data_IF_500832717567
#
_entry.id   IF_500832717567
#
_cell.length_a   1.000
_cell.length_b   1.000
_cell.length_c   1.000
_cell.angle_alpha   90.00
_cell.angle_beta   90.00
_cell.angle_gamma   90.00
#
_symmetry.space_group_name_H-M   'P 1'
#
loop_
_entity.id
_entity.type
_entity.pdbx_description
1 polymer ?
#
# COMPACT_ATOMS: atom_id res chain seq x y z
N UNK A 1 -46.92 29.89 -70.29
CA UNK A 1 -45.83 28.72 -70.55
C UNK A 1 -44.89 29.15 -70.08
N UNK A 2 -44.61 29.02 -68.94
CA UNK A 2 -45.41 28.46 -67.84
C UNK A 2 -44.47 26.84 -67.55
N UNK A 3 -43.65 26.57 -67.56
CA UNK A 3 -42.72 25.26 -67.58
C UNK A 3 -41.13 24.67 -67.30
N UNK A 4 -40.64 25.90 -66.96
CA UNK A 4 -38.98 25.87 -66.93
C UNK A 4 -38.62 25.97 -65.55
N UNK A 5 -40.37 26.55 -64.92
CA UNK A 5 -39.69 27.19 -63.37
C UNK A 5 -39.96 25.54 -62.17
N UNK A 6 -40.35 24.45 -62.77
CA UNK A 6 -40.52 23.22 -62.38
C UNK A 6 -40.01 22.47 -61.86
N UNK A 7 -38.97 22.19 -62.77
CA UNK A 7 -38.27 20.97 -62.36
C UNK A 7 -36.84 21.67 -61.45
N UNK A 8 -36.01 22.75 -61.56
CA UNK A 8 -34.98 23.49 -60.87
C UNK A 8 -36.00 23.20 -58.98
N UNK A 9 -37.30 23.76 -59.38
CA UNK A 9 -37.83 23.25 -57.66
C UNK A 9 -37.52 21.51 -57.06
N UNK A 10 -38.00 20.55 -58.30
CA UNK A 10 -37.86 19.46 -57.21
C UNK A 10 -36.35 18.89 -57.28
N UNK A 11 -35.31 19.49 -57.98
CA UNK A 11 -34.20 18.88 -57.56
C UNK A 11 -33.48 19.40 -56.17
N UNK A 12 -33.94 20.83 -56.24
CA UNK A 12 -34.00 21.63 -54.79
C UNK A 12 -34.18 20.87 -53.78
N UNK A 13 -35.40 20.59 -53.96
CA UNK A 13 -35.91 20.27 -53.12
C UNK A 13 -36.02 18.87 -52.07
N UNK A 14 -35.27 17.85 -53.97
CA UNK A 14 -34.87 16.79 -53.40
C UNK A 14 -33.46 16.41 -52.59
N UNK A 15 -32.36 17.32 -52.81
CA UNK A 15 -31.14 17.32 -52.56
C UNK A 15 -31.19 17.90 -50.69
N UNK A 16 -32.19 19.16 -50.30
CA UNK A 16 -32.48 19.06 -49.25
C UNK A 16 -33.21 18.39 -48.07
N UNK A 17 -34.28 17.25 -48.89
CA UNK A 17 -34.22 16.35 -47.78
C UNK A 17 -33.56 15.00 -47.67
N UNK A 18 -32.51 14.90 -48.52
CA UNK A 18 -31.79 13.99 -48.50
C UNK A 18 -30.70 14.07 -47.62
N UNK A 19 -30.24 15.32 -47.93
CA UNK A 19 -28.97 16.09 -46.81
C UNK A 19 -29.96 16.50 -45.56
N UNK A 20 -31.21 16.87 -44.94
CA UNK A 20 -32.21 16.76 -44.00
C UNK A 20 -31.95 15.10 -43.62
N UNK A 21 -31.89 14.13 -44.12
CA UNK A 21 -32.21 12.86 -44.00
C UNK A 21 -31.28 12.37 -43.22
N UNK A 22 -29.61 12.59 -44.08
CA UNK A 22 -28.44 12.05 -43.70
C UNK A 22 -28.03 12.94 -41.87
N UNK A 23 -28.23 14.45 -41.94
CA UNK A 23 -28.02 15.01 -41.21
C UNK A 23 -29.10 14.06 -39.67
N UNK A 24 -30.36 13.56 -39.66
CA UNK A 24 -31.15 12.94 -38.79
C UNK A 24 -30.44 11.75 -38.57
N UNK A 25 -30.56 10.79 -39.95
CA UNK A 25 -29.00 9.71 -39.59
C UNK A 25 -27.97 10.01 -38.39
N UNK A 26 -27.34 10.63 -39.23
CA UNK A 26 -25.66 11.20 -38.41
C UNK A 26 -26.14 11.35 -36.86
N UNK A 27 -27.16 12.22 -36.49
CA UNK A 27 -27.65 12.29 -35.17
C UNK A 27 -27.96 11.43 -34.38
N UNK A 28 -28.75 10.38 -35.16
CA UNK A 28 -29.38 9.69 -34.79
C UNK A 28 -28.14 8.14 -34.34
N UNK A 29 -27.20 8.53 -34.99
CA UNK A 29 -26.09 7.10 -34.58
C UNK A 29 -25.42 7.75 -33.66
N UNK A 30 -25.21 9.42 -33.91
CA UNK A 30 -24.07 9.51 -32.35
C UNK A 30 -25.29 9.72 -31.03
N UNK A 31 -26.46 9.80 -30.98
CA UNK A 31 -27.42 9.43 -30.16
C UNK A 31 -27.33 8.23 -29.34
N UNK A 32 -27.45 7.19 -30.65
CA UNK A 32 -27.32 5.33 -29.82
C UNK A 32 -25.91 4.99 -29.30
N UNK A 33 -24.75 5.57 -30.12
CA UNK A 33 -23.58 5.56 -29.54
C UNK A 33 -22.65 5.62 -27.95
N UNK A 34 -24.16 7.12 -27.84
CA UNK A 34 -23.87 7.93 -26.13
C UNK A 34 -24.38 7.25 -25.38
N UNK A 35 -25.03 6.55 -25.69
CA UNK A 35 -26.37 6.01 -24.84
C UNK A 35 -25.87 4.49 -24.06
N UNK A 36 -24.71 4.71 -23.20
CA UNK A 36 -24.71 4.06 -22.12
C UNK A 36 -25.76 3.42 -21.39
N UNK A 37 -26.72 2.32 -21.22
CA UNK A 37 -27.36 1.88 -20.30
C UNK A 37 -26.95 2.59 -18.85
N UNK A 38 -26.95 2.98 -18.04
CA UNK A 38 -26.03 2.28 -16.89
C UNK A 38 -26.88 1.27 -16.41
N UNK A 39 -26.13 0.24 -15.67
CA UNK A 39 -26.21 -0.74 -15.06
C UNK A 39 -26.93 -0.09 -13.52
N UNK A 40 -27.97 -0.26 -13.13
CA UNK A 40 -28.57 0.27 -11.71
C UNK A 40 -27.13 -0.44 -10.64
N UNK A 41 -26.38 0.63 -9.96
CA UNK A 41 -25.34 -0.25 -9.32
C UNK A 41 -26.28 -0.09 -8.00
N UNK A 42 -26.31 -1.72 -7.79
CA UNK A 42 -27.18 -1.92 -5.89
C UNK A 42 -26.58 -0.49 -5.22
N UNK A 43 -27.98 0.26 -4.84
CA UNK A 43 -27.13 1.17 -3.43
C UNK A 43 -26.74 0.49 -2.38
N UNK A 44 -26.22 0.65 -1.59
CA UNK A 44 -25.36 -0.51 -0.69
C UNK A 44 -26.22 -0.30 0.07
N UNK A 45 -27.22 -1.13 0.64
CA UNK A 45 -28.17 -1.07 1.91
C UNK A 45 -27.59 -1.14 2.93
N UNK A 46 -27.56 -0.35 4.19
CA UNK A 46 -27.29 -0.09 5.63
C UNK A 46 -27.06 -1.54 5.82
N UNK A 47 -26.13 -2.87 5.64
CA UNK A 47 -26.26 -3.63 6.79
C UNK A 47 -26.14 -3.53 7.77
N UNK A 48 -26.83 -3.47 8.43
CA UNK A 48 -26.90 -3.56 10.22
C UNK A 48 -25.90 -4.17 10.83
N UNK A 49 -24.94 -3.23 11.69
CA UNK A 49 -23.71 -3.51 12.30
C UNK A 49 -23.74 -4.84 12.90
N UNK A 50 -23.82 -5.84 12.48
CA UNK A 50 -23.18 -6.75 13.43
C UNK A 50 -21.50 -6.69 13.55
N UNK A 51 -20.68 -7.30 14.63
CA UNK A 51 -19.68 -7.26 14.89
C UNK A 51 -18.88 -7.91 13.84
N UNK A 52 -18.70 -7.01 12.30
CA UNK A 52 -17.81 -8.12 11.27
C UNK A 52 -16.37 -8.13 11.79
N UNK A 53 -15.84 -8.99 12.45
CA UNK A 53 -14.56 -8.87 12.54
C UNK A 53 -13.66 -8.73 10.71
N UNK A 54 -13.50 -7.65 10.86
CA UNK A 54 -12.17 -7.62 9.74
C UNK A 54 -11.18 -7.97 9.72
N UNK A 55 -11.21 -9.17 9.54
CA UNK A 55 -9.38 -10.37 9.04
C UNK A 55 -9.07 -9.30 8.00
N UNK A 56 -8.33 -8.36 8.19
CA UNK A 56 -7.49 -7.16 7.52
C UNK A 56 -6.06 -7.87 7.82
N UNK A 57 -5.77 -8.93 6.91
CA UNK A 57 -4.11 -9.86 7.34
C UNK A 57 -3.07 -8.77 6.98
N UNK A 58 -3.26 -7.36 7.69
CA UNK A 58 -2.27 -6.39 7.23
C UNK A 58 -1.61 -5.97 8.89
N UNK A 59 -0.64 -6.61 8.84
CA UNK A 59 0.29 -6.39 10.01
C UNK A 59 0.38 -5.35 10.92
N UNK A 60 -0.16 -4.94 11.88
CA UNK A 60 -0.03 -3.52 12.05
C UNK A 60 1.27 -2.93 12.60
N UNK A 61 1.59 -1.49 11.99
CA UNK A 61 2.20 -1.24 12.90
C UNK A 61 2.90 -1.14 13.94
N UNK A 62 3.72 -1.55 14.53
CA UNK A 62 4.39 -2.00 15.91
C UNK A 62 5.26 -0.61 16.10
N UNK A 63 5.15 0.27 17.67
CA UNK A 63 6.01 1.11 17.66
C UNK A 63 7.13 1.00 18.28
N UNK A 64 8.20 1.68 18.30
CA UNK A 64 9.70 1.54 18.68
C UNK A 64 9.58 2.56 19.72
N UNK A 65 10.38 2.48 21.03
CA UNK A 65 10.44 3.39 21.97
C UNK A 65 11.61 3.82 21.77
N UNK A 66 11.32 5.37 21.69
CA UNK A 66 12.63 6.61 21.21
C UNK A 66 13.32 5.85 22.75
N UNK A 67 15.29 6.14 21.92
CA UNK A 67 16.23 6.07 23.06
C UNK A 67 16.87 7.40 23.13
N UNK A 68 17.85 8.03 24.22
CA UNK A 68 18.23 9.08 24.36
C UNK A 68 17.59 10.06 23.97
N UNK A 69 16.87 10.37 24.41
CA UNK A 69 16.01 11.80 24.54
C UNK A 69 15.80 12.29 23.09
N UNK A 70 15.82 10.22 22.04
CA UNK A 70 15.85 11.00 20.60
C UNK A 70 14.24 12.17 20.02
N UNK A 71 13.31 11.96 20.67
CA UNK A 71 12.07 12.61 20.27
C UNK A 71 11.95 11.73 18.78
N UNK A 72 12.44 10.84 18.54
CA UNK A 72 12.03 10.40 16.97
C UNK A 72 10.72 9.17 17.53
N UNK A 73 9.73 9.49 16.47
CA UNK A 73 8.45 8.15 16.47
C UNK A 73 9.04 7.22 15.62
N UNK A 74 9.48 6.23 15.68
CA UNK A 74 9.64 5.04 14.63
C UNK A 74 8.85 4.02 15.06
N UNK A 75 8.51 3.08 14.04
CA UNK A 75 7.43 1.86 14.07
C UNK A 75 8.02 0.54 13.23
N UNK A 76 7.68 -0.21 13.26
CA UNK A 76 7.67 -1.18 12.02
C UNK A 76 6.98 -2.50 12.21
N UNK A 77 6.96 -3.12 10.62
CA UNK A 77 6.04 -3.89 10.29
C UNK A 77 6.74 -4.93 9.98
N UNK A 78 6.44 -6.12 10.44
CA UNK A 78 6.83 -7.44 9.98
C UNK A 78 6.19 -7.92 9.16
N UNK A 79 6.40 -8.68 8.15
CA UNK A 79 5.17 -9.63 6.68
C UNK A 79 5.87 -10.93 6.19
N UNK A 80 5.51 -12.02 6.31
CA UNK A 80 6.03 -13.19 5.17
C UNK A 80 6.03 -12.83 4.29
N UNK A 81 7.30 -12.84 3.33
CA UNK A 81 7.15 -12.59 1.88
C UNK A 81 6.57 -14.04 0.92
N UNK A 82 5.83 -14.19 0.54
CA UNK A 82 5.35 -14.59 -0.74
C UNK A 82 4.85 -16.21 -0.01
N UNK A 83 3.61 -16.11 0.53
CA UNK A 83 2.94 -17.44 0.83
C UNK A 83 1.63 -17.00 1.51
N UNK A 84 0.45 -17.38 0.30
CA UNK A 84 -1.08 -17.40 0.67
C UNK A 84 -1.07 -18.48 1.15
N UNK A 85 -0.40 -19.85 1.12
CA UNK A 85 -0.99 -20.94 1.49
C UNK A 85 0.09 -21.74 2.40
N UNK A 86 1.44 -21.03 2.71
CA UNK A 86 2.33 -21.88 3.48
C UNK A 86 3.09 -21.01 4.22
N UNK A 87 4.39 -22.06 4.49
CA UNK A 87 5.32 -21.57 5.75
C UNK A 87 6.10 -20.41 4.64
N UNK A 88 6.36 -19.30 4.58
CA UNK A 88 7.59 -18.41 4.08
C UNK A 88 8.92 -18.78 4.46
N UNK A 89 9.83 -18.46 3.87
CA UNK A 89 11.48 -18.69 4.24
C UNK A 89 11.77 -17.37 4.13
N UNK A 90 11.06 -16.41 3.66
CA UNK A 90 11.65 -14.52 4.22
C UNK A 90 10.94 -13.69 4.90
N UNK A 91 11.39 -12.71 5.48
CA UNK A 91 10.80 -11.67 5.89
C UNK A 91 10.83 -10.24 5.87
N UNK A 92 10.06 -9.71 5.31
CA UNK A 92 9.90 -8.06 5.39
C UNK A 92 9.62 -7.59 6.44
N UNK A 93 10.42 -6.62 6.38
CA UNK A 93 10.28 -5.45 7.33
C UNK A 93 10.67 -4.15 6.96
N UNK A 94 8.96 -3.80 7.35
CA UNK A 94 9.51 -1.91 6.87
C UNK A 94 9.53 -1.33 8.16
N UNK A 95 10.53 -0.32 8.44
CA UNK A 95 10.64 1.01 9.47
C UNK A 95 9.74 2.08 8.86
N UNK A 96 9.52 3.15 9.74
CA UNK A 96 9.12 4.08 9.49
C UNK A 96 9.75 5.28 10.56
N UNK A 97 10.37 5.89 10.19
CA UNK A 97 10.68 6.68 11.20
C UNK A 97 9.87 8.68 10.98
N UNK A 98 9.40 9.21 11.94
CA UNK A 98 8.43 10.37 11.77
C UNK A 98 9.57 11.08 12.28
N UNK A 99 9.74 12.73 11.82
CA UNK A 99 11.04 13.43 11.60
C UNK A 99 12.28 13.13 12.02
N UNK A 100 12.56 11.82 11.14
CA UNK A 100 13.51 11.42 10.77
C UNK A 100 14.66 12.96 10.02
N UNK A 101 15.82 12.87 10.49
CA UNK A 101 16.90 13.73 10.08
C UNK A 101 16.98 13.65 8.20
N UNK A 102 16.83 15.05 7.48
CA UNK A 102 17.39 15.00 6.54
C UNK A 102 18.47 14.49 6.39
N UNK A 103 18.64 13.73 4.99
CA UNK A 103 20.63 13.57 4.22
C UNK A 103 21.09 12.82 5.67
N UNK A 104 20.57 12.66 6.37
CA UNK A 104 21.38 11.15 7.38
C UNK A 104 20.83 9.68 7.53
N UNK A 105 21.79 8.99 6.71
CA UNK A 105 21.64 7.18 6.93
C UNK A 105 21.30 7.07 8.32
N UNK A 106 20.66 5.99 8.81
CA UNK A 106 20.46 5.86 10.32
C UNK A 106 20.32 4.03 10.01
N UNK A 107 21.64 3.84 10.19
CA UNK A 107 21.52 2.64 10.24
C UNK A 107 20.46 1.62 11.05
N UNK A 108 19.57 0.30 11.05
CA UNK A 108 18.98 -0.28 11.39
C UNK A 108 19.40 -1.64 11.55
N UNK A 109 19.18 -2.64 12.32
CA UNK A 109 19.36 -3.91 12.40
C UNK A 109 18.63 -4.17 13.69
N UNK A 110 18.30 -5.89 13.19
CA UNK A 110 17.67 -7.22 14.36
C UNK A 110 18.97 -7.59 14.91
N UNK A 111 18.49 -7.17 16.42
CA UNK A 111 20.07 -8.02 17.13
C UNK A 111 19.49 -9.12 18.16
N UNK A 112 20.27 -9.99 18.71
CA UNK A 112 20.30 -10.84 19.78
C UNK A 112 19.79 -10.17 21.14
N UNK A 113 19.30 -10.49 22.06
CA UNK A 113 18.88 -10.02 23.17
C UNK A 113 17.54 -8.92 22.99
N UNK A 114 17.60 -7.69 24.23
CA UNK A 114 16.73 -6.69 23.80
C UNK A 114 17.39 -5.51 24.28
N UNK A 115 16.17 -5.05 23.75
CA UNK A 115 16.05 -3.05 24.26
C UNK A 115 17.25 -2.66 25.36
N UNK A 116 17.31 -3.32 26.29
CA UNK A 116 17.88 -3.24 27.53
C UNK A 116 19.13 -3.85 27.63
N UNK A 117 19.56 -5.19 27.02
CA UNK A 117 20.91 -5.33 26.77
C UNK A 117 21.17 -6.02 25.57
N UNK A 118 21.66 -5.34 24.47
CA UNK A 118 21.57 -5.30 22.97
C UNK A 118 22.41 -6.26 22.73
N UNK A 119 22.63 -7.63 22.18
CA UNK A 119 23.80 -8.60 21.83
C UNK A 119 23.82 -8.37 20.13
N UNK A 120 24.67 -9.49 19.93
CA UNK A 120 24.77 -9.06 18.52
C UNK A 120 24.67 -8.94 17.44
N UNK A 121 24.61 -8.16 16.13
CA UNK A 121 23.62 -8.43 15.41
C UNK A 121 23.22 -9.48 14.27
N UNK A 122 22.17 -9.73 14.67
CA UNK A 122 21.48 -10.94 13.95
C UNK A 122 21.44 -10.90 11.96
N UNK A 123 20.36 -9.87 12.16
CA UNK A 123 20.25 -9.03 10.65
C UNK A 123 20.32 -8.18 10.35
N UNK A 124 21.57 -7.17 10.05
CA UNK A 124 21.21 -6.03 9.18
C UNK A 124 20.19 -5.55 7.92
N UNK A 125 19.81 -4.20 8.51
CA UNK A 125 18.48 -4.05 7.73
C UNK A 125 19.29 -2.48 6.55
N UNK A 126 18.41 -2.41 5.80
CA UNK A 126 18.70 -0.91 4.96
C UNK A 126 18.99 -0.25 6.00
N UNK A 127 19.47 1.02 5.84
CA UNK A 127 19.54 2.05 6.26
C UNK A 127 18.10 3.25 6.49
N UNK A 128 17.56 3.31 7.57
CA UNK A 128 16.72 4.29 7.27
C UNK A 128 17.10 5.84 6.64
N UNK A 129 16.59 6.30 5.59
CA UNK A 129 16.87 6.79 5.05
C UNK A 129 15.38 7.95 4.68
N UNK A 130 15.64 9.06 4.91
CA UNK A 130 13.74 9.88 4.48
C UNK A 130 13.40 10.10 5.67
N UNK A 131 13.24 9.19 6.82
CA UNK A 131 12.10 8.26 7.36
C UNK A 131 11.49 7.00 7.02
N UNK A 132 12.40 6.21 5.81
CA UNK A 132 11.92 4.90 5.85
C UNK A 132 12.84 3.79 5.48
N UNK A 133 12.66 2.57 5.98
CA UNK A 133 13.66 1.67 5.13
C UNK A 133 12.23 0.16 5.18
N UNK A 134 13.03 -0.84 4.03
CA UNK A 134 12.35 -1.97 3.86
C UNK A 134 13.67 -3.06 3.55
N UNK A 135 13.45 -4.06 4.23
CA UNK A 135 14.47 -5.02 3.68
C UNK A 135 13.36 -6.32 3.84
N UNK A 136 14.38 -7.02 3.06
CA UNK A 136 13.53 -8.74 2.74
C UNK A 136 14.79 -9.31 3.47
N UNK A 137 14.85 -10.48 4.67
CA UNK A 137 15.50 -11.32 5.08
C UNK A 137 15.24 -12.53 4.81
N UNK A 138 16.47 -13.16 4.44
CA UNK A 138 16.26 -14.75 4.26
C UNK A 138 16.15 -15.43 5.31
N UNK A 139 15.35 -14.74 6.28
CA UNK A 139 14.72 -15.92 7.43
C UNK A 139 13.24 -16.03 7.81
N UNK A 140 12.55 -16.78 7.87
CA UNK A 140 11.10 -16.80 7.97
C UNK A 140 10.51 -16.87 9.33
N UNK A 141 9.49 -16.12 9.54
CA UNK A 141 8.61 -15.45 10.89
C UNK A 141 8.97 -16.54 11.98
N UNK A 142 8.72 -17.83 11.51
CA UNK A 142 9.23 -19.05 12.67
C UNK A 142 10.23 -18.93 12.77
N UNK A 143 11.88 -18.61 12.38
CA UNK A 143 13.04 -18.80 12.51
C UNK A 143 13.34 -17.68 13.63
N UNK A 144 12.86 -16.49 13.51
CA UNK A 144 12.67 -15.32 13.89
C UNK A 144 12.39 -15.76 15.92
N UNK A 145 10.95 -16.54 15.45
CA UNK A 145 10.30 -16.55 16.89
C UNK A 145 11.43 -17.69 18.01
N UNK A 146 11.91 -18.55 17.02
CA UNK A 146 12.54 -19.69 17.67
C UNK A 146 14.30 -19.09 17.97
N UNK A 147 14.45 -17.74 17.34
CA UNK A 147 15.67 -17.03 17.87
C UNK A 147 15.57 -15.87 19.26
N UNK A 148 14.62 -15.86 19.61
CA UNK A 148 14.25 -15.00 20.92
C UNK A 148 14.86 -15.48 21.97
N UNK A 149 15.41 -14.27 22.57
CA UNK A 149 15.07 -12.82 22.69
C UNK A 149 15.61 -12.28 21.48
N UNK A 150 15.05 -11.34 20.80
CA UNK A 150 15.12 -10.44 19.81
C UNK A 150 14.91 -8.95 20.02
N UNK A 151 15.56 -7.49 19.25
CA UNK A 151 15.35 -6.30 19.14
C UNK A 151 15.63 -6.16 17.96
N UNK A 152 14.70 -4.90 17.65
CA UNK A 152 15.14 -4.27 16.68
C UNK A 152 15.67 -2.79 16.87
N UNK A 153 16.38 -2.21 16.42
CA UNK A 153 17.22 -1.42 16.85
C UNK A 153 17.60 -0.28 15.54
N UNK A 154 17.23 1.28 15.80
CA UNK A 154 17.81 2.20 15.02
C UNK A 154 18.88 2.85 15.36
N UNK A 155 19.91 3.03 14.95
CA UNK A 155 21.32 4.57 15.44
C UNK A 155 20.94 5.76 14.90
N UNK A 156 21.73 6.42 15.37
CA UNK A 156 21.53 8.41 15.24
C UNK A 156 22.04 8.20 13.58
N UNK A 157 23.34 8.04 13.06
CA UNK A 157 24.00 8.10 12.24
C UNK A 157 25.16 6.95 11.60
N UNK A 158 25.67 6.57 10.46
CA UNK A 158 26.68 5.98 10.08
C UNK A 158 27.82 6.70 11.11
N UNK A 159 28.03 7.74 10.81
CA UNK A 159 29.35 8.59 12.02
C UNK A 159 29.10 8.64 13.59
N UNK A 160 28.02 7.98 14.37
CA UNK A 160 27.73 8.04 15.51
C UNK A 160 26.61 6.68 15.55
N UNK A 161 27.64 5.55 15.28
CA UNK A 161 26.49 4.38 15.40
C UNK A 161 26.96 3.87 16.71
N UNK A 162 27.52 4.66 17.52
CA UNK A 162 27.31 4.32 19.21
C UNK A 162 25.96 4.45 19.65
N UNK A 163 25.17 5.72 19.58
CA UNK A 163 24.01 6.45 19.58
C UNK A 163 22.48 5.82 18.95
N UNK A 164 22.07 4.59 19.92
CA UNK A 164 20.27 4.66 19.46
C UNK A 164 19.70 5.46 19.46
N UNK A 165 18.56 5.26 18.99
CA UNK A 165 17.42 6.77 18.66
C UNK A 165 16.00 6.07 18.79
N UNK A 166 15.86 4.66 18.77
CA UNK A 166 15.11 3.73 18.88
C UNK A 166 15.18 2.48 18.80
N UNK A 167 14.36 1.72 19.71
CA UNK A 167 14.46 0.32 19.89
C UNK A 167 13.01 -0.28 20.18
N UNK A 168 12.96 -1.69 19.82
CA UNK A 168 11.25 -2.49 20.34
C UNK A 168 11.80 -4.15 20.63
N UNK A 169 11.66 -4.32 21.49
CA UNK A 169 11.82 -5.84 21.84
C UNK A 169 10.69 -6.74 20.98
N UNK A 170 11.54 -7.57 20.33
CA UNK A 170 10.34 -8.86 18.98
C UNK A 170 10.48 -9.91 20.21
N UNK A 171 9.32 -10.00 20.79
CA UNK A 171 8.65 -10.60 21.46
C UNK A 171 7.58 -11.86 21.19
N UNK A 172 7.03 -13.33 21.74
CA UNK A 172 6.70 -13.86 21.28
C UNK A 172 4.91 -13.42 21.42
N UNK A 173 4.45 -12.32 22.48
CA UNK A 173 3.35 -11.34 22.51
C UNK A 173 3.19 -10.43 21.70
N UNK A 174 4.24 -9.77 20.90
CA UNK A 174 4.36 -9.19 20.03
C UNK A 174 4.02 -9.43 18.64
N UNK A 175 4.11 -8.42 17.74
CA UNK A 175 3.30 -8.19 16.37
C UNK A 175 3.80 -9.77 15.28
N UNK A 176 4.80 -10.62 16.12
CA UNK A 176 4.85 -11.69 15.88
C UNK A 176 4.32 -13.04 15.20
N UNK A 177 3.10 -13.34 16.80
CA UNK A 177 2.41 -13.52 17.19
C UNK A 177 0.96 -13.69 16.20
N UNK A 178 0.62 -12.50 16.28
CA UNK A 178 -0.68 -12.36 15.14
C UNK A 178 -0.30 -12.34 13.74
N UNK A 179 0.79 -12.27 13.25
CA UNK A 179 1.39 -12.48 11.93
C UNK A 179 1.53 -14.00 11.77
N UNK A 180 1.56 -14.81 12.89
CA UNK A 180 2.31 -16.46 12.43
C UNK A 180 0.55 -16.97 12.16
N UNK A 181 -0.57 -16.40 13.26
CA UNK A 181 -1.97 -17.39 13.91
C UNK A 181 -2.93 -16.39 12.71
N UNK A 182 -2.41 -15.66 11.89
CA UNK A 182 -3.54 -15.13 11.38
C UNK A 182 -3.65 -16.12 9.88
N UNK A 183 -3.86 -17.16 10.23
CA UNK A 183 -4.47 -18.48 9.05
C UNK A 183 -5.96 -19.08 9.51
#
# INVERSE_FOLDING_TARGET
>A
MEKINSEKGFVVTTIVIVTVIIIIVAVGLAIWLGFRPGVPQPSPTPVATGPQRTSDNSSAMVPLSAQNNSGLNAKYQITAVGSPSGISSQTRIILTVMNAPQGISMPAHIHSGSCANLGAVKYPLTNVVGGTSVTTIDASILQLKLSLPLAINIHKSISEPGVYVACADLNADGSLDMLYNSK
#
